data_IF_269315035162
#
_entry.id   IF_269315035162
#
_cell.length_a   1.000
_cell.length_b   1.000
_cell.length_c   1.000
_cell.angle_alpha   90.00
_cell.angle_beta   90.00
_cell.angle_gamma   90.00
#
_symmetry.space_group_name_H-M   'P 1'
#
loop_
_entity.id
_entity.type
_entity.pdbx_description
1 polymer ?
#
# COMPACT_ATOMS: atom_id res chain seq x y z
N UNK A 1 63.50 -83.26 -26.30
CA UNK A 1 63.92 -82.22 -26.33
C UNK A 1 63.32 -81.64 -28.00
N UNK A 2 62.35 -80.86 -28.24
CA UNK A 2 61.95 -79.65 -29.00
C UNK A 2 61.21 -80.55 -30.60
N UNK A 3 60.41 -80.62 -31.00
CA UNK A 3 59.20 -79.19 -31.14
C UNK A 3 58.19 -79.85 -31.40
N UNK A 4 56.74 -79.54 -30.45
CA UNK A 4 55.68 -78.58 -30.58
C UNK A 4 55.60 -78.38 -31.99
N UNK A 5 55.07 -79.11 -32.87
CA UNK A 5 53.71 -78.50 -33.78
C UNK A 5 53.17 -79.70 -34.49
N UNK A 6 51.83 -79.21 -34.13
CA UNK A 6 50.88 -80.07 -35.40
C UNK A 6 49.70 -80.84 -34.92
N UNK A 7 49.04 -80.87 -34.01
CA UNK A 7 47.66 -81.11 -34.04
C UNK A 7 47.16 -80.35 -33.05
N UNK A 8 46.72 -79.28 -33.35
CA UNK A 8 45.42 -78.44 -32.50
C UNK A 8 44.56 -77.54 -34.14
N UNK A 9 44.19 -78.88 -34.75
CA UNK A 9 43.40 -78.76 -35.91
C UNK A 9 42.20 -79.60 -35.75
N UNK A 10 41.77 -79.98 -35.42
CA UNK A 10 40.70 -80.95 -35.11
C UNK A 10 38.93 -80.29 -34.12
N UNK A 11 39.43 -78.77 -33.55
CA UNK A 11 38.40 -78.74 -32.44
C UNK A 11 38.07 -77.39 -32.14
N UNK A 12 38.03 -76.54 -33.72
CA UNK A 12 37.73 -75.64 -33.69
C UNK A 12 37.49 -74.88 -35.15
N UNK A 13 36.24 -75.64 -35.41
CA UNK A 13 35.15 -75.24 -36.31
C UNK A 13 33.48 -75.17 -35.88
N UNK A 14 33.13 -75.80 -34.65
CA UNK A 14 32.13 -75.48 -33.74
C UNK A 14 31.77 -74.27 -32.84
N UNK A 15 32.62 -73.31 -32.92
CA UNK A 15 32.58 -71.72 -32.01
C UNK A 15 32.12 -70.48 -33.25
N UNK A 16 31.68 -70.44 -34.16
CA UNK A 16 31.05 -69.64 -34.97
C UNK A 16 29.70 -69.33 -34.88
N UNK A 17 29.07 -70.42 -34.60
CA UNK A 17 27.62 -70.05 -34.72
C UNK A 17 26.57 -69.87 -33.36
N UNK A 18 27.03 -69.11 -32.30
CA UNK A 18 26.69 -68.78 -31.27
C UNK A 18 26.76 -67.11 -31.24
N UNK A 19 27.46 -66.57 -32.18
CA UNK A 19 27.96 -64.79 -31.84
C UNK A 19 26.66 -64.42 -33.42
N UNK A 20 25.92 -64.71 -33.81
CA UNK A 20 24.80 -63.91 -34.64
C UNK A 20 23.91 -63.77 -34.40
N UNK A 21 23.14 -63.18 -33.06
CA UNK A 21 22.00 -62.90 -32.59
C UNK A 21 22.27 -61.63 -31.79
N UNK A 22 23.31 -60.22 -32.59
CA UNK A 22 22.95 -59.06 -32.26
C UNK A 22 22.94 -59.35 -33.94
N UNK A 23 21.05 -58.95 -34.59
CA UNK A 23 20.09 -58.36 -35.10
C UNK A 23 21.23 -56.76 -35.39
N UNK A 24 21.44 -56.20 -36.26
CA UNK A 24 21.55 -54.52 -35.41
C UNK A 24 20.38 -54.23 -36.07
N UNK A 25 19.27 -54.33 -34.93
CA UNK A 25 17.53 -53.69 -35.12
C UNK A 25 18.19 -52.43 -35.98
N UNK A 26 17.38 -52.44 -37.42
CA UNK A 26 17.85 -50.99 -37.77
C UNK A 26 17.21 -50.13 -36.65
N UNK A 27 18.22 -49.08 -37.15
CA UNK A 27 18.27 -47.69 -36.54
C UNK A 27 16.88 -46.85 -37.48
N UNK A 28 15.40 -47.45 -36.93
CA UNK A 28 13.96 -47.02 -37.35
C UNK A 28 14.82 -45.72 -36.00
N UNK A 29 14.79 -44.49 -36.65
CA UNK A 29 14.74 -43.42 -35.77
C UNK A 29 13.40 -42.98 -35.19
N UNK A 30 12.63 -44.25 -34.66
CA UNK A 30 11.25 -44.14 -34.32
C UNK A 30 10.90 -44.64 -32.87
N UNK A 31 9.94 -43.67 -32.29
CA UNK A 31 9.55 -43.64 -30.77
C UNK A 31 8.85 -45.19 -30.54
N UNK A 32 9.26 -46.25 -29.59
CA UNK A 32 8.42 -47.14 -29.05
C UNK A 32 7.26 -46.76 -28.59
N UNK A 33 6.43 -47.67 -29.02
CA UNK A 33 5.26 -47.47 -27.92
C UNK A 33 3.98 -46.15 -28.67
N UNK A 34 3.04 -46.54 -28.05
CA UNK A 34 2.22 -44.96 -27.84
C UNK A 34 2.26 -43.87 -27.40
N UNK A 35 1.86 -42.73 -28.05
CA UNK A 35 2.04 -41.49 -27.97
C UNK A 35 1.01 -41.21 -26.95
N UNK A 36 1.64 -40.68 -25.44
CA UNK A 36 0.93 -40.34 -24.63
C UNK A 36 -0.77 -39.63 -24.96
N UNK A 37 -1.82 -40.17 -24.20
CA UNK A 37 -2.84 -39.44 -24.38
C UNK A 37 -3.09 -38.90 -22.83
N UNK A 38 -2.86 -37.37 -23.18
CA UNK A 38 -2.80 -36.33 -22.05
C UNK A 38 -4.17 -35.91 -21.85
N UNK A 39 -4.58 -35.90 -21.00
CA UNK A 39 -6.10 -35.92 -19.72
C UNK A 39 -5.58 -35.03 -18.73
N UNK A 40 -6.24 -34.87 -18.30
CA UNK A 40 -6.49 -33.79 -16.84
C UNK A 40 -8.21 -33.62 -15.92
N UNK A 41 -8.05 -33.46 -14.84
CA UNK A 41 -8.87 -32.98 -13.99
C UNK A 41 -8.09 -31.61 -13.30
N UNK A 42 -8.81 -31.05 -12.89
CA UNK A 42 -8.65 -29.64 -11.73
C UNK A 42 -9.69 -29.20 -10.91
N UNK A 43 -9.64 -29.36 -9.78
CA UNK A 43 -10.12 -28.63 -8.37
C UNK A 43 -9.75 -27.24 -7.86
N UNK A 44 -10.68 -26.25 -7.98
CA UNK A 44 -10.33 -24.83 -7.91
C UNK A 44 -10.85 -24.70 -6.45
N UNK A 45 -10.38 -24.22 -5.40
CA UNK A 45 -10.47 -23.56 -3.70
C UNK A 45 -11.30 -22.88 -3.69
N UNK A 46 -12.97 -22.30 -3.85
CA UNK A 46 -13.58 -21.12 -4.36
C UNK A 46 -13.77 -20.73 -2.89
N UNK A 47 -13.04 -21.34 -1.84
CA UNK A 47 -13.51 -20.46 -0.31
C UNK A 47 -12.56 -19.54 -0.02
N UNK A 48 -11.21 -19.13 -0.60
CA UNK A 48 -10.08 -18.74 -0.28
C UNK A 48 -9.44 -17.66 -1.79
N UNK A 49 -9.28 -17.02 -1.51
CA UNK A 49 -8.23 -15.93 -2.23
C UNK A 49 -7.19 -15.43 -1.41
N UNK A 50 -5.58 -15.85 -2.51
CA UNK A 50 -5.58 -16.19 -3.86
C UNK A 50 -6.09 -17.32 -4.35
N UNK A 51 -6.72 -17.91 -5.09
CA UNK A 51 -7.31 -19.30 -5.48
C UNK A 51 -6.44 -20.12 -5.91
N UNK A 52 -6.43 -21.40 -4.98
CA UNK A 52 -5.06 -22.50 -5.26
C UNK A 52 -6.37 -23.57 -5.49
N UNK A 53 -6.01 -24.05 -7.15
CA UNK A 53 -6.04 -25.38 -7.86
C UNK A 53 -5.33 -26.07 -7.91
N UNK A 54 -6.00 -27.33 -7.41
CA UNK A 54 -5.25 -29.03 -7.86
C UNK A 54 -5.34 -29.57 -9.09
N UNK A 55 -4.29 -29.53 -9.62
CA UNK A 55 -4.63 -30.60 -11.22
C UNK A 55 -4.18 -31.80 -10.67
N UNK A 56 -4.52 -32.57 -11.97
CA UNK A 56 -4.49 -34.42 -11.30
C UNK A 56 -4.27 -34.65 -12.79
N UNK A 57 -3.37 -35.11 -13.45
CA UNK A 57 -2.98 -36.14 -14.21
C UNK A 57 -3.73 -37.13 -14.46
N UNK A 58 -4.86 -37.33 -16.00
CA UNK A 58 -5.41 -38.57 -15.70
C UNK A 58 -4.67 -39.42 -16.99
N UNK A 59 -3.32 -39.00 -17.84
CA UNK A 59 -3.20 -39.25 -19.22
C UNK A 59 -2.57 -40.76 -18.88
N UNK A 60 -2.92 -41.35 -19.88
CA UNK A 60 -2.42 -42.91 -20.26
C UNK A 60 -0.86 -42.30 -20.96
N UNK A 61 -0.52 -43.64 -21.04
CA UNK A 61 1.24 -44.18 -21.68
C UNK A 61 2.22 -43.25 -21.15
N UNK A 62 2.23 -42.03 -20.12
CA UNK A 62 3.16 -40.83 -20.25
C UNK A 62 3.37 -41.40 -18.34
N UNK A 63 4.87 -41.09 -18.31
CA UNK A 63 5.64 -40.94 -17.27
C UNK A 63 6.29 -39.59 -16.53
N UNK A 64 5.83 -38.65 -17.33
CA UNK A 64 6.32 -37.50 -16.72
C UNK A 64 5.25 -36.40 -17.59
N UNK A 65 4.84 -35.65 -16.75
CA UNK A 65 3.40 -34.81 -16.67
C UNK A 65 4.52 -33.10 -16.93
N UNK A 66 4.10 -32.38 -17.31
CA UNK A 66 4.21 -31.20 -17.62
C UNK A 66 3.03 -30.14 -17.66
N UNK A 67 2.99 -29.56 -16.72
CA UNK A 67 1.92 -28.14 -16.68
C UNK A 67 2.15 -26.71 -17.03
N UNK A 68 1.70 -26.50 -18.46
CA UNK A 68 1.51 -24.77 -18.74
C UNK A 68 0.13 -24.55 -18.05
N UNK A 69 0.08 -23.41 -16.80
CA UNK A 69 -1.18 -22.79 -16.33
C UNK A 69 -1.35 -21.54 -16.84
N UNK A 70 -1.19 -21.26 -17.89
CA UNK A 70 -1.59 -20.37 -18.86
C UNK A 70 -1.54 -18.86 -18.07
N UNK A 71 -0.70 -18.44 -17.10
CA UNK A 71 -0.13 -17.34 -16.57
C UNK A 71 1.32 -17.07 -16.56
N UNK A 72 1.99 -17.74 -17.56
CA UNK A 72 2.91 -17.90 -18.29
C UNK A 72 4.16 -19.14 -16.95
N UNK A 73 3.39 -19.52 -15.65
CA UNK A 73 4.03 -20.51 -14.96
C UNK A 73 4.13 -21.68 -15.42
N UNK A 74 5.24 -22.46 -15.06
CA UNK A 74 5.08 -24.32 -15.37
C UNK A 74 5.59 -24.95 -13.81
N UNK A 75 5.23 -26.14 -14.34
CA UNK A 75 5.68 -27.48 -12.89
C UNK A 75 5.06 -28.69 -13.95
N UNK A 76 5.65 -29.35 -12.98
CA UNK A 76 6.15 -31.21 -13.61
C UNK A 76 5.14 -31.77 -11.96
N UNK A 77 4.88 -33.12 -12.33
CA UNK A 77 4.59 -34.13 -11.34
C UNK A 77 2.64 -33.82 -11.45
N UNK A 78 2.43 -35.04 -10.84
CA UNK A 78 0.59 -35.37 -10.41
C UNK A 78 0.50 -35.47 -9.58
N UNK A 79 -0.10 -35.16 -8.64
CA UNK A 79 -0.83 -33.43 -8.43
C UNK A 79 -0.02 -32.72 -8.08
N UNK A 80 -0.47 -31.59 -8.64
CA UNK A 80 0.20 -30.07 -8.64
C UNK A 80 -0.48 -28.99 -7.95
N UNK A 81 -0.18 -28.38 -7.28
CA UNK A 81 -0.99 -27.15 -7.06
C UNK A 81 -0.35 -25.81 -7.27
N UNK A 82 -1.38 -25.00 -7.91
CA UNK A 82 -0.95 -23.69 -8.41
C UNK A 82 -1.83 -22.82 -7.62
N UNK A 83 -1.55 -21.57 -7.29
CA UNK A 83 -2.08 -20.22 -7.15
C UNK A 83 -2.15 -19.45 -7.96
N UNK A 84 -3.37 -18.88 -8.45
CA UNK A 84 -3.69 -17.86 -8.93
C UNK A 84 -4.19 -16.48 -8.63
N UNK A 85 -3.15 -15.53 -8.11
CA UNK A 85 -3.46 -13.96 -7.50
C UNK A 85 -4.23 -13.43 -8.13
N UNK A 86 -4.33 -13.20 -9.49
CA UNK A 86 -5.20 -12.60 -10.86
C UNK A 86 -6.25 -13.25 -10.79
N UNK A 87 -7.80 -12.63 -11.11
CA UNK A 87 -8.90 -12.59 -11.64
C UNK A 87 -8.72 -12.96 -13.28
N UNK A 88 -9.95 -13.75 -13.50
CA UNK A 88 -9.57 -14.17 -14.77
C UNK A 88 -9.60 -15.82 -15.67
N UNK A 89 -9.52 -15.76 -16.57
CA UNK A 89 -9.94 -17.31 -17.47
C UNK A 89 -8.41 -17.22 -18.40
N UNK A 90 -8.04 -18.90 -17.45
CA UNK A 90 -6.93 -19.45 -17.53
C UNK A 90 -6.78 -20.44 -18.90
N UNK A 91 -6.32 -20.59 -19.42
CA UNK A 91 -6.07 -21.24 -20.42
C UNK A 91 -4.83 -22.62 -19.89
N UNK A 92 -5.30 -23.50 -19.88
CA UNK A 92 -4.30 -24.35 -19.10
C UNK A 92 -3.84 -25.87 -19.61
N UNK A 93 -2.76 -26.02 -19.97
CA UNK A 93 -2.58 -27.65 -20.85
C UNK A 93 -1.24 -28.20 -20.20
N UNK A 94 -1.88 -29.69 -20.39
CA UNK A 94 -0.86 -30.75 -19.69
C UNK A 94 -0.14 -31.01 -21.28
N UNK A 95 1.42 -31.27 -20.84
CA UNK A 95 2.47 -32.38 -21.73
C UNK A 95 2.53 -32.99 -20.95
N UNK A 96 2.61 -34.38 -21.65
CA UNK A 96 3.43 -35.50 -20.87
C UNK A 96 4.18 -36.11 -22.14
N UNK A 97 4.98 -36.98 -21.57
CA UNK A 97 6.18 -37.49 -22.08
C UNK A 97 5.92 -39.25 -21.66
N UNK A 98 6.19 -40.05 -22.68
CA UNK A 98 5.75 -41.55 -22.35
C UNK A 98 6.66 -42.12 -23.86
N UNK A 99 6.71 -43.37 -23.74
CA UNK A 99 7.26 -44.16 -24.38
C UNK A 99 7.62 -43.51 -26.31
N UNK A 100 6.03 -43.68 -26.78
CA UNK A 100 5.98 -42.93 -28.02
C UNK A 100 6.33 -41.71 -28.61
N UNK A 101 6.83 -40.73 -27.27
CA UNK A 101 7.17 -39.66 -27.46
C UNK A 101 5.80 -38.50 -26.49
N UNK A 102 5.66 -37.16 -27.20
CA UNK A 102 5.14 -36.26 -26.36
C UNK A 102 3.56 -36.12 -26.68
N UNK A 103 2.67 -36.09 -25.71
CA UNK A 103 1.55 -36.09 -25.77
C UNK A 103 0.66 -34.50 -25.10
N UNK A 104 -0.06 -33.90 -25.60
CA UNK A 104 -0.42 -32.79 -25.64
C UNK A 104 -2.40 -33.02 -25.27
N UNK A 105 -2.22 -32.29 -24.13
CA UNK A 105 -3.83 -32.40 -23.71
C UNK A 105 -4.87 -31.16 -24.69
N UNK A 106 -6.13 -31.37 -24.51
CA UNK A 106 -6.67 -29.90 -25.31
C UNK A 106 -6.85 -29.10 -23.54
N UNK A 107 -6.51 -27.81 -24.25
CA UNK A 107 -7.02 -26.96 -23.57
C UNK A 107 -8.34 -26.84 -22.37
N UNK A 108 -7.91 -26.71 -21.09
CA UNK A 108 -9.43 -26.82 -20.39
C UNK A 108 -9.25 -25.47 -19.77
N UNK A 109 -10.12 -24.46 -19.81
CA UNK A 109 -9.91 -22.91 -19.09
C UNK A 109 -10.71 -22.61 -17.74
N UNK A 110 -9.56 -22.60 -16.62
CA UNK A 110 -9.91 -22.22 -15.12
C UNK A 110 -10.21 -20.99 -15.27
N UNK A 111 -11.16 -20.73 -14.45
CA UNK A 111 -12.24 -19.23 -14.05
C UNK A 111 -12.17 -18.61 -12.92
N UNK A 112 -10.83 -18.03 -12.54
CA UNK A 112 -10.60 -17.60 -11.30
C UNK A 112 -11.68 -15.97 -11.19
N UNK A 113 -12.23 -16.23 -10.26
CA UNK A 113 -13.27 -14.76 -9.77
C UNK A 113 -12.66 -13.71 -9.26
N UNK A 114 -13.13 -12.33 -9.52
CA UNK A 114 -12.62 -11.29 -8.79
C UNK A 114 -12.88 -11.28 -7.06
N UNK A 115 -11.76 -11.35 -6.26
CA UNK A 115 -12.44 -10.67 -5.03
C UNK A 115 -13.03 -9.77 -4.79
N UNK A 116 -12.97 -8.37 -5.84
CA UNK A 116 -13.19 -7.31 -5.57
C UNK A 116 -14.75 -7.20 -6.00
N UNK A 117 -15.53 -8.57 -6.15
CA UNK A 117 -16.97 -8.61 -6.42
C UNK A 117 -17.47 -8.75 -4.77
N UNK A 118 -16.33 -8.75 -4.11
CA UNK A 118 -16.78 -8.68 -2.32
C UNK A 118 -17.02 -7.47 -1.83
N UNK A 119 -17.82 -6.89 -1.22
CA UNK A 119 -17.79 -5.70 -0.75
C UNK A 119 -16.88 -5.41 0.23
N UNK A 120 -16.56 -6.34 1.05
CA UNK A 120 -15.84 -5.78 2.46
C UNK A 120 -13.98 -6.23 1.68
N UNK A 121 -14.16 -6.38 0.58
CA UNK A 121 -12.43 -6.65 0.02
C UNK A 121 -12.17 -5.59 -0.87
N UNK A 122 -13.59 -5.02 -1.60
CA UNK A 122 -13.28 -4.02 -2.42
C UNK A 122 -13.41 -2.89 -1.38
N UNK A 123 -13.42 -2.31 -0.08
CA UNK A 123 -13.39 -1.40 0.43
C UNK A 123 -12.01 -1.49 1.20
N UNK A 124 -11.89 -2.74 1.63
CA UNK A 124 -10.25 -3.02 2.35
C UNK A 124 -9.23 -2.82 1.22
N UNK A 125 -9.01 -2.98 0.36
CA UNK A 125 -8.32 -2.59 -0.76
C UNK A 125 -8.13 -1.32 -1.79
N UNK A 126 -9.19 -0.79 -2.00
CA UNK A 126 -9.49 0.45 -3.07
C UNK A 126 -9.60 0.05 -4.37
N UNK A 127 -10.31 -1.36 -4.74
CA UNK A 127 -10.61 -2.37 -6.29
C UNK A 127 -11.32 -0.77 -7.24
N UNK A 128 -11.73 0.13 -6.65
CA UNK A 128 -12.62 1.20 -7.87
C UNK A 128 -10.57 1.90 -8.28
N UNK A 129 -10.05 2.47 -7.03
CA UNK A 129 -8.98 3.11 -7.26
C UNK A 129 -7.76 2.68 -7.62
N UNK A 130 -6.61 2.84 -7.28
CA UNK A 130 -5.33 1.98 -7.16
C UNK A 130 -5.47 0.40 -6.72
N UNK A 131 -6.04 -0.06 -6.15
CA UNK A 131 -5.58 -1.14 -6.25
C UNK A 131 -4.97 -1.80 -4.56
N UNK A 132 -4.87 -0.79 -3.74
CA UNK A 132 -4.09 -0.71 -2.61
C UNK A 132 -4.83 0.60 -1.81
N UNK A 133 -5.04 0.33 -0.71
CA UNK A 133 -5.60 1.15 0.36
C UNK A 133 -4.42 1.27 1.56
N UNK A 134 -4.15 2.26 1.97
CA UNK A 134 -3.50 2.57 3.40
C UNK A 134 -4.52 2.42 4.32
N UNK A 135 -4.32 2.17 5.87
CA UNK A 135 -4.72 2.39 7.04
C UNK A 135 -3.50 2.49 7.54
N UNK A 136 -4.46 3.44 8.54
CA UNK A 136 -3.84 4.23 10.01
C UNK A 136 -4.53 3.39 11.38
N UNK A 137 -4.54 3.42 12.43
CA UNK A 137 -5.29 3.15 13.42
C UNK A 137 -5.72 4.43 13.84
N UNK A 138 -7.50 4.25 14.24
CA UNK A 138 -8.40 5.33 14.45
C UNK A 138 -7.57 6.43 16.04
N UNK A 139 -7.53 7.63 15.51
CA UNK A 139 -7.34 8.46 16.74
C UNK A 139 -8.51 8.66 17.52
N UNK A 140 -9.45 8.24 17.02
CA UNK A 140 -11.14 7.49 18.11
C UNK A 140 -11.08 7.01 19.66
N UNK A 141 -11.24 7.47 20.72
CA UNK A 141 -11.52 6.27 21.64
C UNK A 141 -12.13 5.02 21.51
N UNK A 142 -11.60 4.03 22.09
CA UNK A 142 -12.42 2.94 21.45
C UNK A 142 -11.68 2.30 20.25
N UNK A 143 -10.61 2.57 19.91
CA UNK A 143 -10.04 2.34 18.22
C UNK A 143 -8.92 0.94 18.93
N UNK A 144 -8.74 0.71 19.73
CA UNK A 144 -8.46 -0.79 20.35
C UNK A 144 -9.70 -1.03 21.49
N UNK A 145 -9.97 -2.30 21.04
CA UNK A 145 -11.54 -2.98 22.48
C UNK A 145 -10.60 -4.37 22.42
N UNK A 146 -10.73 -4.62 24.04
CA UNK A 146 -10.53 -5.91 24.18
C UNK A 146 -12.28 -6.33 24.64
N UNK A 147 -12.29 -7.94 24.11
CA UNK A 147 -13.71 -8.21 24.46
C UNK A 147 -13.48 -9.59 24.85
N UNK A 148 -14.44 -10.22 26.22
CA UNK A 148 -14.66 -11.85 26.25
C UNK A 148 -14.91 -12.44 25.14
N UNK A 149 -14.72 -13.37 24.98
CA UNK A 149 -15.35 -14.50 24.38
C UNK A 149 -16.69 -14.23 23.84
N UNK A 150 -17.62 -13.78 24.95
CA UNK A 150 -19.33 -13.62 25.00
C UNK A 150 -19.16 -12.31 23.79
N UNK A 151 -18.78 -11.18 24.03
CA UNK A 151 -18.39 -9.85 23.41
C UNK A 151 -18.64 -8.95 24.16
N UNK A 152 -18.67 -9.35 25.99
CA UNK A 152 -18.62 -7.90 26.24
C UNK A 152 -17.15 -7.25 26.99
N UNK A 153 -17.31 -6.09 26.68
CA UNK A 153 -15.77 -5.23 26.85
C UNK A 153 -15.04 -5.44 28.26
N UNK A 154 -14.15 -5.75 28.01
CA UNK A 154 -12.67 -5.87 29.41
C UNK A 154 -11.78 -4.79 29.43
N UNK A 155 -11.94 -4.18 28.18
CA UNK A 155 -10.83 -2.68 28.18
C UNK A 155 -11.24 -2.10 26.76
N UNK A 156 -10.81 -0.54 26.62
CA UNK A 156 -11.11 -0.08 25.58
C UNK A 156 -9.86 1.42 25.57
N UNK A 157 -8.94 1.59 24.69
CA UNK A 157 -8.73 2.81 24.37
C UNK A 157 -9.16 4.03 24.70
N UNK A 158 -8.47 4.87 25.07
CA UNK A 158 -8.55 6.38 25.14
C UNK A 158 -8.16 7.09 24.18
N UNK A 159 -6.60 7.30 24.30
CA UNK A 159 -6.19 7.77 23.24
C UNK A 159 -4.56 6.62 22.58
N UNK A 160 -4.71 6.47 21.75
CA UNK A 160 -3.44 5.97 21.34
C UNK A 160 -2.01 6.24 21.20
N UNK A 161 -0.73 5.96 21.67
CA UNK A 161 0.21 6.94 21.37
C UNK A 161 1.00 7.04 20.35
N UNK A 162 1.57 7.90 20.26
CA UNK A 162 1.75 8.71 19.22
C UNK A 162 2.55 7.72 17.71
N UNK A 163 3.49 6.95 18.38
CA UNK A 163 4.12 5.89 17.92
C UNK A 163 3.05 4.76 17.17
N UNK A 164 1.81 4.66 17.63
CA UNK A 164 0.66 3.53 16.75
C UNK A 164 0.09 4.40 15.98
N UNK A 165 -0.27 5.68 16.07
CA UNK A 165 -0.83 6.51 15.29
C UNK A 165 -0.35 6.88 13.61
N UNK A 166 0.99 6.86 13.92
CA UNK A 166 1.72 7.03 12.59
C UNK A 166 1.84 5.57 11.58
N UNK A 167 1.64 5.12 12.50
CA UNK A 167 1.72 3.48 11.84
C UNK A 167 0.78 2.96 10.45
N UNK A 168 1.16 2.92 8.71
CA UNK A 168 0.53 2.32 8.55
C UNK A 168 0.19 1.29 7.87
N UNK A 169 -0.98 0.43 7.68
CA UNK A 169 -1.27 -0.56 7.03
C UNK A 169 -2.30 -0.73 5.50
N UNK A 170 -1.19 -1.05 4.66
CA UNK A 170 -1.07 -1.22 3.11
C UNK A 170 -1.69 -2.47 2.70
N UNK A 171 -3.00 -2.59 2.70
CA UNK A 171 -3.65 -3.96 1.61
C UNK A 171 -3.32 -3.60 0.36
N UNK A 172 -3.03 -4.47 -0.42
CA UNK A 172 -3.30 -4.59 -1.96
C UNK A 172 -4.51 -6.05 -2.41
N UNK A 173 -4.90 -5.32 -3.41
CA UNK A 173 -5.69 -6.31 -4.59
C UNK A 173 -5.23 -7.56 -4.75
N UNK A 174 -3.94 -7.38 -4.95
CA UNK A 174 -3.16 -9.22 -4.81
C UNK A 174 -2.93 -9.70 -3.77
N UNK A 175 -3.57 -9.61 -2.87
CA UNK A 175 -3.38 -10.30 -1.20
C UNK A 175 -1.91 -9.46 -1.02
N UNK A 176 -1.28 -8.40 -1.10
CA UNK A 176 -0.22 -7.99 -0.23
C UNK A 176 -0.89 -7.45 0.78
N UNK A 177 0.32 -7.32 1.95
CA UNK A 177 0.30 -6.42 3.04
C UNK A 177 1.52 -6.28 3.55
N UNK A 178 1.40 -4.32 3.90
CA UNK A 178 2.67 -3.58 4.06
C UNK A 178 2.48 -3.16 5.33
N UNK A 179 3.12 -3.19 6.76
CA UNK A 179 3.19 -2.54 7.81
C UNK A 179 4.82 -1.80 8.03
N UNK A 180 4.72 -0.14 7.74
CA UNK A 180 5.13 1.06 8.40
C UNK A 180 5.23 1.26 9.47
N UNK A 181 5.98 1.67 9.84
CA UNK A 181 5.78 2.09 11.76
C UNK A 181 6.39 3.43 12.27
N UNK A 182 6.86 4.14 10.82
CA UNK A 182 7.59 5.66 10.93
C UNK A 182 8.67 5.78 12.15
N UNK A 183 9.03 4.30 11.98
CA UNK A 183 10.25 4.49 12.79
C UNK A 183 9.97 3.68 14.17
N UNK A 184 9.26 3.29 14.69
CA UNK A 184 8.85 3.08 16.26
C UNK A 184 7.54 2.15 15.70
N UNK A 185 8.06 1.10 17.07
CA UNK A 185 6.51 0.10 16.61
C UNK A 185 6.03 -0.21 18.46
N UNK A 186 5.01 -0.17 19.21
CA UNK A 186 4.24 -0.24 20.02
C UNK A 186 4.09 -1.64 20.21
N UNK A 187 4.82 -1.93 21.76
CA UNK A 187 4.56 -3.34 22.50
C UNK A 187 5.25 -3.43 23.47
N UNK A 188 4.65 -3.99 24.34
CA UNK A 188 4.85 -4.42 26.01
C UNK A 188 4.34 -2.95 26.39
N UNK A 189 3.41 -2.20 26.26
CA UNK A 189 3.01 -1.26 27.17
C UNK A 189 4.11 0.00 26.50
N UNK A 190 4.81 -0.34 25.52
CA UNK A 190 5.71 1.11 24.97
C UNK A 190 6.25 1.25 23.95
N UNK A 191 6.86 2.49 23.25
CA UNK A 191 7.08 2.99 21.86
C UNK A 191 8.57 2.26 21.88
N UNK A 192 8.51 0.80 20.73
CA UNK A 192 9.98 0.75 21.21
C UNK A 192 10.33 0.45 19.45
N UNK A 193 11.82 -0.38 19.06
CA UNK A 193 11.72 -0.16 17.79
C UNK A 193 11.19 -1.05 16.55
N UNK A 194 11.64 0.10 15.48
CA UNK A 194 10.75 -0.14 14.15
C UNK A 194 10.52 -1.52 14.29
N UNK A 195 9.34 -2.29 13.25
CA UNK A 195 9.23 -3.82 12.83
C UNK A 195 8.67 -3.69 11.93
N UNK A 196 9.33 -2.54 10.50
CA UNK A 196 8.35 -3.01 9.44
C UNK A 196 8.04 -4.25 8.21
N UNK A 197 7.08 -4.34 7.96
CA UNK A 197 7.31 -5.36 7.78
C UNK A 197 6.08 -5.38 5.96
N UNK A 198 6.72 -6.58 5.02
CA UNK A 198 5.70 -7.15 4.35
C UNK A 198 5.34 -8.28 4.23
N UNK A 199 4.48 -8.75 3.44
CA UNK A 199 3.81 -9.86 3.58
C UNK A 199 2.91 -10.19 2.52
N UNK A 200 1.67 -11.16 2.41
CA UNK A 200 1.10 -11.57 2.06
C UNK A 200 -0.27 -12.21 3.15
N UNK A 201 -1.67 -11.47 2.64
CA UNK A 201 -2.83 -12.79 3.32
C UNK A 201 -3.31 -13.23 2.63
N UNK A 202 -4.52 -13.81 3.03
CA UNK A 202 -5.23 -14.86 2.60
C UNK A 202 -6.97 -14.03 2.83
N UNK A 203 -7.59 -13.98 1.69
CA UNK A 203 -9.21 -13.26 1.84
C UNK A 203 -9.90 -14.47 2.21
N UNK A 204 -10.79 -14.76 2.87
CA UNK A 204 -11.85 -15.36 2.95
C UNK A 204 -13.14 -14.62 2.86
N UNK A 205 -13.89 -15.04 1.72
CA UNK A 205 -15.35 -14.11 2.19
C UNK A 205 -16.05 -14.62 3.04
N UNK A 206 -16.23 -15.91 3.47
CA UNK A 206 -17.46 -16.31 4.89
C UNK A 206 -18.68 -16.16 4.30
N UNK A 207 -19.06 -16.96 3.55
CA UNK A 207 -20.55 -16.75 3.11
C UNK A 207 -21.63 -16.95 4.28
N UNK A 208 -22.07 -17.34 5.42
CA UNK A 208 -22.41 -17.49 6.25
C UNK A 208 -22.11 -16.20 7.51
N UNK A 209 -21.14 -15.70 7.62
CA UNK A 209 -20.70 -15.06 8.57
C UNK A 209 -19.91 -13.45 7.87
N UNK A 210 -18.86 -12.95 8.95
CA UNK A 210 -18.17 -11.91 8.40
C UNK A 210 -16.54 -12.37 7.82
N UNK A 211 -16.16 -11.91 6.40
CA UNK A 211 -15.05 -12.41 5.95
C UNK A 211 -13.64 -12.10 6.81
N UNK A 212 -12.86 -12.57 6.39
CA UNK A 212 -11.59 -12.94 7.00
C UNK A 212 -10.65 -12.71 6.31
N UNK A 213 -9.34 -12.33 7.13
CA UNK A 213 -7.90 -11.87 6.39
C UNK A 213 -7.80 -12.89 7.29
N UNK A 214 -6.50 -13.49 6.70
CA UNK A 214 -5.64 -14.16 7.33
C UNK A 214 -3.65 -13.92 6.88
N UNK A 215 -3.44 -13.65 8.01
CA UNK A 215 -1.90 -12.76 7.75
C UNK A 215 -1.06 -14.09 7.48
N UNK A 216 -0.26 -13.71 6.65
CA UNK A 216 0.83 -14.74 6.19
C UNK A 216 2.60 -14.45 6.44
N UNK A 217 3.23 -15.29 6.47
CA UNK A 217 4.65 -15.18 6.89
C UNK A 217 4.59 -15.17 8.79
N UNK A 218 5.84 -15.98 9.32
CA UNK A 218 6.41 -15.83 10.70
C UNK A 218 6.55 -14.75 11.40
N UNK A 219 6.38 -13.15 10.86
CA UNK A 219 6.20 -11.79 11.06
C UNK A 219 4.74 -10.87 10.94
N UNK A 220 4.53 -11.20 10.29
CA UNK A 220 2.45 -10.36 9.90
C UNK A 220 1.75 -10.75 11.11
N UNK A 221 1.58 -9.23 11.61
CA UNK A 221 0.54 -8.48 12.63
C UNK A 221 0.13 -6.91 12.44
N UNK A 222 -0.75 -6.51 12.93
CA UNK A 222 -1.65 -5.34 12.67
C UNK A 222 -1.14 -4.45 13.83
N UNK A 223 0.21 -4.19 13.95
CA UNK A 223 0.64 -2.83 15.32
C UNK A 223 0.36 -3.39 16.74
N UNK A 224 -0.75 -5.06 16.81
CA UNK A 224 -0.32 -4.78 18.36
C UNK A 224 0.56 -6.24 18.90
N UNK A 225 0.25 -5.83 19.92
CA UNK A 225 1.46 -6.60 20.97
C UNK A 225 0.69 -8.30 21.27
N UNK A 226 -0.55 -8.48 21.10
CA UNK A 226 -1.27 -9.72 21.51
C UNK A 226 -1.48 -10.28 20.08
N UNK A 227 -0.79 -11.58 19.93
CA UNK A 227 -0.47 -12.07 18.56
C UNK A 227 -2.07 -13.34 18.68
N UNK A 228 -3.03 -12.48 17.31
CA UNK A 228 -4.28 -13.10 17.31
C UNK A 228 -4.25 -14.73 17.14
N UNK A 229 -4.66 -15.51 16.89
CA UNK A 229 -4.78 -16.60 16.73
C UNK A 229 -4.40 -16.85 15.47
N UNK A 230 -3.45 -17.70 14.84
CA UNK A 230 -3.57 -17.80 13.21
C UNK A 230 -3.55 -17.05 12.61
N UNK A 231 -3.07 -15.50 13.19
CA UNK A 231 -3.23 -14.37 12.50
C UNK A 231 -4.52 -14.25 11.81
N UNK A 232 -5.79 -14.74 12.45
CA UNK A 232 -7.19 -14.53 11.39
C UNK A 232 -7.68 -13.39 12.04
N UNK A 233 -8.24 -12.50 11.08
CA UNK A 233 -8.96 -11.85 11.76
C UNK A 233 -10.50 -11.71 10.69
N UNK A 234 -11.38 -11.20 11.49
CA UNK A 234 -12.74 -11.23 11.13
C UNK A 234 -12.85 -9.56 10.70
N UNK A 235 -13.34 -9.36 9.46
CA UNK A 235 -13.63 -8.09 8.95
C UNK A 235 -15.34 -7.64 9.24
N UNK A 236 -15.30 -7.15 10.45
CA UNK A 236 -16.79 -6.48 10.90
C UNK A 236 -17.16 -5.80 10.20
N UNK A 237 -16.10 -4.66 9.64
CA UNK A 237 -17.05 -3.34 9.16
C UNK A 237 -15.70 -3.18 7.51
N UNK A 238 -16.28 -2.77 6.87
CA UNK A 238 -15.49 -2.26 5.87
C UNK A 238 -16.00 -0.83 5.02
N UNK A 239 -15.38 0.17 4.72
CA UNK A 239 -16.21 1.51 4.70
C UNK A 239 -15.16 2.15 3.49
N UNK A 240 -15.40 3.16 2.95
CA UNK A 240 -14.43 3.88 2.34
C UNK A 240 -13.61 4.82 3.75
N UNK A 241 -14.34 5.01 4.90
CA UNK A 241 -13.86 5.88 5.84
C UNK A 241 -13.31 4.92 7.38
N UNK A 242 -14.02 3.56 7.31
CA UNK A 242 -13.79 3.02 8.61
C UNK A 242 -13.43 1.30 8.27
N UNK A 243 -12.63 0.58 8.94
CA UNK A 243 -12.29 -0.96 8.77
C UNK A 243 -12.22 -1.03 10.17
N UNK A 244 -12.94 -2.59 10.38
CA UNK A 244 -12.76 -2.66 11.89
C UNK A 244 -12.30 -4.38 11.94
N UNK A 245 -11.81 -4.76 11.99
CA UNK A 245 -10.98 -5.68 12.70
C UNK A 245 -10.83 -6.54 13.66
N UNK A 246 -11.26 -7.80 13.73
CA UNK A 246 -11.06 -8.85 14.88
C UNK A 246 -10.80 -9.90 14.99
N UNK A 247 -9.69 -9.88 15.72
CA UNK A 247 -9.01 -11.23 16.27
C UNK A 247 -9.30 -11.92 17.23
N UNK A 248 -9.34 -13.37 17.32
CA UNK A 248 -9.34 -13.91 18.90
C UNK A 248 -8.11 -14.19 19.38
N UNK A 249 -7.47 -13.67 20.63
CA UNK A 249 -6.58 -13.76 21.04
C UNK A 249 -6.50 -15.66 21.41
N UNK A 250 -4.89 -15.79 21.89
CA UNK A 250 -4.92 -17.59 22.11
C UNK A 250 -5.36 -17.75 23.78
N UNK A 251 -6.61 -16.78 24.46
CA UNK A 251 -6.83 -16.80 25.83
C UNK A 251 -7.95 -16.83 25.70
N UNK A 252 -8.61 -16.54 24.35
CA UNK A 252 -9.87 -16.79 23.86
C UNK A 252 -10.60 -15.55 24.02
N UNK A 253 -10.22 -14.67 24.37
CA UNK A 253 -10.80 -13.35 24.47
C UNK A 253 -10.42 -12.82 23.44
N UNK A 254 -11.14 -11.40 22.27
CA UNK A 254 -11.22 -11.25 21.27
C UNK A 254 -10.57 -9.76 21.17
N UNK A 255 -9.97 -9.65 20.56
CA UNK A 255 -9.31 -7.81 20.20
C UNK A 255 -10.40 -7.28 19.12
N UNK A 256 -10.82 -6.09 19.02
CA UNK A 256 -11.86 -5.27 17.37
C UNK A 256 -10.48 -4.08 18.01
N UNK A 257 -10.19 -3.98 16.22
CA UNK A 257 -9.35 -2.77 16.12
C UNK A 257 -10.15 -2.02 14.88
N UNK A 258 -10.28 -0.78 15.42
CA UNK A 258 -10.55 0.11 14.46
C UNK A 258 -9.75 1.36 13.62
N UNK A 259 -9.53 1.02 12.84
CA UNK A 259 -8.50 1.95 11.72
C UNK A 259 -9.61 3.21 10.70
N UNK A 260 -8.94 3.86 10.33
CA UNK A 260 -9.13 5.16 9.66
C UNK A 260 -7.87 5.18 8.35
N UNK A 261 -8.88 5.40 7.00
CA UNK A 261 -7.65 5.65 5.85
C UNK A 261 -6.81 6.52 6.50
N UNK A 262 -5.50 6.23 5.86
CA UNK A 262 -4.42 6.76 5.94
C UNK A 262 -4.64 8.32 5.78
N UNK A 263 -4.56 9.59 6.79
CA UNK A 263 -4.39 10.59 5.73
C UNK A 263 -2.91 11.23 6.17
N UNK A 264 -2.48 11.42 5.01
CA UNK A 264 -0.74 11.84 5.17
C UNK A 264 -0.90 13.53 5.54
N UNK A 265 -1.96 14.01 5.49
CA UNK A 265 -1.98 15.56 5.81
C UNK A 265 -2.72 15.82 7.16
N UNK A 266 -3.15 14.61 7.94
CA UNK A 266 -3.51 14.90 9.50
C UNK A 266 -2.62 15.62 10.26
N UNK A 267 -1.30 14.98 10.45
CA UNK A 267 -0.32 15.84 11.32
C UNK A 267 -0.24 17.05 11.08
N UNK A 268 0.13 17.52 9.58
CA UNK A 268 0.06 18.85 9.22
C UNK A 268 -1.16 20.05 9.75
N UNK A 269 -2.12 18.79 9.41
CA UNK A 269 -3.25 20.14 9.92
C UNK A 269 -3.52 20.17 11.46
N UNK A 270 -2.82 19.07 12.02
CA UNK A 270 -2.82 19.20 13.79
C UNK A 270 -1.92 20.32 14.27
N UNK A 271 -0.63 20.68 13.12
CA UNK A 271 0.50 21.57 13.53
C UNK A 271 -0.28 22.99 12.99
N UNK A 272 -1.06 22.99 11.79
CA UNK A 272 -1.38 23.93 11.55
C UNK A 272 -2.36 24.65 12.81
N UNK A 273 -3.29 23.95 13.50
CA UNK A 273 -4.16 24.02 14.22
C UNK A 273 -4.37 24.19 15.81
N UNK A 274 -2.70 23.03 16.02
CA UNK A 274 -2.91 23.19 18.02
C UNK A 274 -3.70 21.92 18.01
N UNK A 275 -4.42 21.26 17.55
CA UNK A 275 -5.47 20.81 17.90
C UNK A 275 -6.92 21.03 18.27
N UNK A 276 -7.01 22.33 18.08
CA UNK A 276 -8.25 23.46 18.28
C UNK A 276 -8.33 24.45 17.18
N UNK A 277 -7.70 25.74 17.74
CA UNK A 277 -6.75 26.85 17.10
C UNK A 277 -5.40 26.87 17.57
N UNK A 278 -4.96 27.57 16.37
CA UNK A 278 -3.45 28.22 16.70
C UNK A 278 -3.45 29.21 16.34
N UNK A 279 -2.54 30.42 16.72
CA UNK A 279 -2.83 31.71 15.76
C UNK A 279 -0.97 31.80 15.72
N UNK A 280 -1.12 32.08 14.23
CA UNK A 280 0.52 32.13 13.60
C UNK A 280 0.70 34.06 13.39
N UNK A 281 1.66 34.06 13.25
CA UNK A 281 2.21 35.36 12.81
C UNK A 281 3.48 35.16 11.68
N UNK A 282 3.55 36.38 10.75
CA UNK A 282 4.54 36.47 9.83
C UNK A 282 5.85 36.61 10.87
N UNK A 283 7.15 35.55 10.35
CA UNK A 283 8.48 35.67 11.17
C UNK A 283 9.40 36.49 10.92
N UNK A 284 9.01 37.81 11.58
CA UNK A 284 9.75 38.95 11.58
C UNK A 284 11.07 38.91 12.24
N UNK A 285 11.30 38.27 13.02
CA UNK A 285 12.87 37.61 13.58
C UNK A 285 13.88 37.02 12.89
N UNK A 286 13.14 36.63 11.51
CA UNK A 286 13.68 35.68 10.25
C UNK A 286 13.85 36.82 9.14
N UNK A 287 15.42 36.26 8.43
CA UNK A 287 15.63 37.25 7.64
C UNK A 287 15.18 36.87 6.45
N UNK A 288 14.50 38.13 5.30
CA UNK A 288 13.56 37.77 4.17
C UNK A 288 12.44 36.81 4.52
N UNK A 289 11.43 37.43 5.94
CA UNK A 289 10.48 36.61 6.00
C UNK A 289 9.35 36.71 5.26
N UNK A 290 9.00 37.07 4.39
CA UNK A 290 8.87 37.35 2.80
C UNK A 290 9.42 37.22 1.94
N UNK A 291 9.45 36.51 1.08
CA UNK A 291 10.07 36.69 -0.39
C UNK A 291 9.08 36.33 -1.53
N UNK A 292 9.40 37.32 -2.57
CA UNK A 292 8.67 37.17 -4.16
C UNK A 292 9.24 36.78 -5.66
N UNK A 293 8.74 35.61 -6.20
CA UNK A 293 9.41 35.61 -7.07
C UNK A 293 8.81 34.15 -8.24
N UNK A 294 9.41 33.29 -8.52
CA UNK A 294 8.67 32.27 -9.38
C UNK A 294 8.39 30.83 -8.97
N UNK A 295 8.04 30.27 -8.80
CA UNK A 295 8.42 28.19 -8.13
C UNK A 295 9.58 27.99 -8.53
N UNK A 296 10.44 28.06 -9.65
CA UNK A 296 12.11 27.71 -9.83
C UNK A 296 12.57 29.19 -9.08
N UNK A 297 12.84 30.20 -9.05
CA UNK A 297 13.30 31.25 -8.41
C UNK A 297 12.96 32.37 -7.24
N UNK A 298 12.44 31.84 -6.16
CA UNK A 298 11.34 32.37 -5.33
C UNK A 298 12.05 33.61 -4.83
N UNK A 299 12.60 33.89 -5.45
CA UNK A 299 13.48 35.59 -4.70
C UNK A 299 13.54 36.47 -6.01
N UNK A 300 13.17 35.81 -7.06
CA UNK A 300 13.49 36.73 -8.10
C UNK A 300 12.52 38.42 -8.29
N UNK A 301 11.72 38.47 -7.55
CA UNK A 301 11.21 39.62 -7.63
C UNK A 301 11.41 40.49 -6.47
N UNK A 302 11.58 40.13 -5.10
CA UNK A 302 11.90 40.53 -3.76
C UNK A 302 12.59 39.43 -3.19
N UNK A 303 13.63 40.08 -2.83
CA UNK A 303 14.45 39.41 -2.08
C UNK A 303 14.16 39.14 -0.32
N UNK A 304 12.87 39.74 -0.14
CA UNK A 304 13.01 40.24 1.17
C UNK A 304 13.27 41.16 1.88
N UNK A 305 13.54 41.08 3.05
CA UNK A 305 13.71 42.31 4.40
C UNK A 305 14.79 41.65 5.04
N UNK A 306 15.09 42.74 5.81
CA UNK A 306 16.48 42.14 6.96
C UNK A 306 15.44 41.60 8.14
N UNK A 307 15.67 41.03 9.21
CA UNK A 307 15.12 40.55 10.05
C UNK A 307 14.85 42.28 10.98
N UNK A 308 13.67 42.50 11.37
CA UNK A 308 12.51 43.20 12.15
C UNK A 308 12.31 44.52 11.42
N UNK A 309 12.55 44.43 10.55
CA UNK A 309 12.37 45.20 9.21
C UNK A 309 11.35 45.55 8.45
N UNK A 310 10.05 44.33 8.87
CA UNK A 310 8.35 44.03 8.35
C UNK A 310 7.96 45.63 8.59
N UNK A 311 6.94 46.15 7.88
CA UNK A 311 6.15 47.52 7.82
C UNK A 311 5.54 46.68 9.20
N UNK A 312 5.19 47.40 10.56
CA UNK A 312 3.88 46.98 12.00
C UNK A 312 2.75 46.38 10.99
N UNK A 313 1.85 46.99 9.88
CA UNK A 313 0.76 46.37 9.42
C UNK A 313 1.15 45.23 8.43
N UNK A 314 2.23 44.38 8.82
CA UNK A 314 2.34 42.91 8.43
C UNK A 314 2.81 41.90 9.89
N UNK A 315 3.46 42.39 10.41
CA UNK A 315 4.57 41.78 11.52
C UNK A 315 3.68 41.51 12.95
N UNK A 316 2.45 42.79 13.25
CA UNK A 316 1.99 42.41 14.10
C UNK A 316 0.34 41.53 13.88
N UNK A 317 0.34 41.14 12.11
CA UNK A 317 -1.16 40.54 12.11
C UNK A 317 -0.89 39.24 12.40
N UNK A 318 -2.25 38.66 12.83
CA UNK A 318 -2.80 37.50 13.51
C UNK A 318 -3.32 36.20 12.25
N UNK A 319 -2.54 35.74 12.56
CA UNK A 319 -3.72 34.29 11.33
C UNK A 319 -3.71 33.20 11.84
N UNK A 320 -5.40 32.64 12.35
CA UNK A 320 -5.81 32.00 13.42
C UNK A 320 -6.32 30.42 12.64
N UNK A 321 -5.99 29.59 12.69
CA UNK A 321 -6.11 28.57 11.77
C UNK A 321 -6.88 27.51 12.90
N UNK A 322 -8.41 26.85 12.42
CA UNK A 322 -9.00 26.09 13.72
C UNK A 322 -9.77 24.34 12.61
N UNK A 323 -9.68 23.66 13.61
CA UNK A 323 -9.85 22.33 13.18
C UNK A 323 -11.01 22.18 12.47
N UNK A 324 -12.22 23.38 12.61
CA UNK A 324 -13.26 23.33 11.95
C UNK A 324 -13.06 24.46 10.60
N UNK A 325 -12.10 24.24 10.16
CA UNK A 325 -11.67 24.88 8.69
C UNK A 325 -12.05 26.29 8.43
N UNK A 326 -11.89 26.95 9.87
CA UNK A 326 -12.01 28.11 9.98
C UNK A 326 -11.07 29.15 9.76
N UNK A 327 -10.37 30.01 8.96
CA UNK A 327 -8.99 30.96 9.06
C UNK A 327 -9.85 32.15 9.81
N UNK A 328 -8.76 32.90 10.67
CA UNK A 328 -9.32 34.04 11.02
C UNK A 328 -8.25 35.30 10.83
N UNK A 329 -8.05 36.20 9.67
CA UNK A 329 -7.25 37.22 10.56
C UNK A 329 -7.41 38.62 11.08
N UNK A 330 -6.84 38.69 12.18
CA UNK A 330 -6.65 40.02 12.25
C UNK A 330 -5.69 41.09 12.03
N UNK A 331 -5.90 41.92 11.31
CA UNK A 331 -5.05 42.99 11.13
C UNK A 331 -4.93 43.84 12.05
N UNK A 332 -5.34 43.92 13.46
CA UNK A 332 -4.80 44.92 14.12
C UNK A 332 -5.47 46.08 14.04
N UNK A 333 -4.58 47.18 13.53
CA UNK A 333 -4.42 48.55 13.69
C UNK A 333 -4.54 48.89 11.86
N UNK A 334 -4.10 48.35 11.16
CA UNK A 334 -3.72 48.55 9.87
C UNK A 334 -3.19 47.50 9.04
N UNK A 335 -3.93 46.95 7.42
CA UNK A 335 -3.40 46.33 6.66
C UNK A 335 -2.10 46.62 5.56
N UNK A 336 -1.84 45.52 5.05
CA UNK A 336 -0.84 46.32 3.93
C UNK A 336 -1.08 45.77 2.69
N UNK A 337 -1.10 46.79 1.99
CA UNK A 337 -2.00 46.74 0.77
C UNK A 337 -1.10 47.15 -0.55
N UNK A 338 -1.03 45.77 -1.46
CA UNK A 338 -0.18 45.72 -2.59
C UNK A 338 -1.37 46.73 -3.60
N UNK A 339 -2.57 47.29 -3.54
CA UNK A 339 -3.25 47.48 -4.90
C UNK A 339 -3.39 48.62 -3.94
N UNK A 340 -3.00 49.19 -3.19
CA UNK A 340 -2.55 50.43 -2.89
C UNK A 340 -1.09 51.01 -2.64
N UNK A 341 -0.47 50.56 -3.72
CA UNK A 341 1.05 50.89 -3.76
C UNK A 341 1.82 50.35 -2.73
N UNK A 342 1.37 49.25 -2.36
CA UNK A 342 2.40 48.59 -1.20
C UNK A 342 2.42 49.78 -0.01
N UNK A 343 1.52 50.13 0.32
CA UNK A 343 1.18 50.77 1.94
C UNK A 343 0.32 50.52 3.34
N UNK A 344 0.84 50.71 4.43
CA UNK A 344 -0.35 50.45 5.07
C UNK A 344 -1.88 51.09 5.00
N UNK A 345 -3.02 50.31 4.96
CA UNK A 345 -4.08 50.96 4.73
C UNK A 345 -5.50 50.23 6.26
N UNK A 346 -6.67 51.05 6.22
CA UNK A 346 -6.98 50.52 7.10
C UNK A 346 -7.35 49.22 7.35
N UNK A 347 -7.87 48.99 8.49
CA UNK A 347 -7.66 47.01 8.54
C UNK A 347 -8.38 46.42 8.18
N UNK A 348 -8.03 45.08 7.10
CA UNK A 348 -8.96 44.58 6.56
C UNK A 348 -9.57 43.32 7.34
N UNK A 349 -9.69 42.90 8.62
CA UNK A 349 -10.02 41.83 9.75
C UNK A 349 -11.55 41.06 8.94
N UNK A 350 -10.88 39.56 9.27
CA UNK A 350 -12.18 38.93 9.11
C UNK A 350 -11.70 37.44 8.66
N UNK A 351 -12.82 36.45 8.62
CA UNK A 351 -12.65 35.40 8.49
C UNK A 351 -13.03 34.19 7.36
N UNK A 352 -12.52 33.61 7.01
CA UNK A 352 -12.56 32.70 5.91
C UNK A 352 -12.76 31.12 6.04
N UNK A 353 -13.65 30.26 5.74
CA UNK A 353 -13.21 28.67 5.59
C UNK A 353 -12.56 28.34 4.48
N UNK A 354 -11.78 27.02 5.12
CA UNK A 354 -10.78 26.89 4.25
C UNK A 354 -11.24 25.64 3.63
N UNK A 355 -10.57 25.23 2.70
CA UNK A 355 -10.71 23.73 2.13
C UNK A 355 -9.18 23.43 2.23
N UNK A 356 -8.72 21.83 3.41
CA UNK A 356 -7.66 21.21 3.46
C UNK A 356 -7.46 20.18 3.06
N UNK A 357 -6.23 19.98 2.19
CA UNK A 357 -5.55 18.55 1.77
C UNK A 357 -4.42 18.80 1.59
N UNK A 358 -4.27 17.52 0.03
CA UNK A 358 -2.72 17.06 -0.08
C UNK A 358 -2.37 18.30 -1.32
N UNK A 359 -1.05 18.65 -0.73
CA UNK A 359 -0.62 19.61 -2.09
C UNK A 359 -0.46 19.65 -3.40
N UNK A 360 -0.88 20.47 -4.32
CA UNK A 360 -0.94 20.34 -5.84
C UNK A 360 0.50 20.79 -6.20
N UNK A 361 1.82 19.85 -6.26
CA UNK A 361 3.18 20.31 -5.95
C UNK A 361 3.59 20.47 -4.91
N UNK A 362 4.86 20.95 -5.07
CA UNK A 362 5.67 20.79 -3.82
C UNK A 362 5.41 21.52 -2.22
N UNK A 363 4.92 20.42 -1.48
CA UNK A 363 4.61 21.28 -0.04
C UNK A 363 3.85 19.72 0.70
N UNK A 364 3.80 19.67 1.65
CA UNK A 364 3.58 18.75 3.02
C UNK A 364 1.60 18.69 2.80
N UNK A 365 1.12 19.79 2.17
CA UNK A 365 -0.09 19.89 2.68
C UNK A 365 -0.77 21.42 2.07
N UNK A 366 -1.86 21.26 1.65
CA UNK A 366 -2.22 22.73 1.30
C UNK A 366 -3.31 23.42 1.86
N UNK A 367 -3.71 24.54 2.04
CA UNK A 367 -5.09 24.98 2.00
C UNK A 367 -6.00 26.12 1.26
N UNK A 368 -7.00 25.70 0.86
CA UNK A 368 -7.59 27.16 -0.13
C UNK A 368 -8.52 27.93 0.37
N UNK A 369 -8.56 29.13 0.76
CA UNK A 369 -8.86 30.42 1.45
C UNK A 369 -10.68 30.30 0.44
N UNK A 370 -11.88 30.07 0.71
CA UNK A 370 -12.80 30.00 0.10
C UNK A 370 -13.48 31.88 0.01
N UNK A 371 -13.06 32.74 1.21
CA UNK A 371 -14.12 34.48 0.96
C UNK A 371 -13.26 34.76 -0.05
N UNK A 372 -13.60 35.34 -1.08
CA UNK A 372 -13.20 36.13 -1.92
C UNK A 372 -12.42 37.39 -1.13
N UNK A 373 -11.51 37.88 -1.58
CA UNK A 373 -10.84 38.85 -0.93
C UNK A 373 -9.68 38.17 0.39
N UNK A 374 -10.38 37.06 0.87
CA UNK A 374 -8.96 36.54 1.97
C UNK A 374 -7.12 36.47 1.75
N UNK A 375 -6.50 37.15 2.23
CA UNK A 375 -5.65 36.66 1.85
C UNK A 375 -4.57 36.39 3.52
N UNK A 376 -3.32 36.07 3.02
CA UNK A 376 -2.01 36.03 3.74
C UNK A 376 -0.77 36.94 3.40
N UNK A 377 -0.38 37.52 4.39
CA UNK A 377 0.96 38.64 4.12
C UNK A 377 0.79 39.74 3.95
N UNK A 378 0.05 39.73 2.07
CA UNK A 378 -0.11 40.78 1.15
C UNK A 378 -1.48 40.55 0.30
N UNK A 379 -2.75 41.62 0.11
CA UNK A 379 -3.70 41.79 -1.12
C UNK A 379 -3.37 40.85 -1.90
N UNK A 380 -2.45 41.01 -2.63
CA UNK A 380 -2.07 40.50 -3.92
C UNK A 380 -1.23 39.10 -3.70
N UNK A 381 -1.19 38.46 -2.56
CA UNK A 381 -0.37 36.74 -2.28
C UNK A 381 -1.75 36.01 -2.54
N UNK A 382 -1.73 35.25 -4.05
CA UNK A 382 -2.57 34.28 -4.35
C UNK A 382 -4.18 34.84 -4.70
N UNK A 383 -4.06 35.82 -5.18
CA UNK A 383 -5.47 36.83 -5.48
C UNK A 383 -6.86 36.33 -5.88
N UNK A 384 -6.64 35.52 -6.86
CA UNK A 384 -7.38 34.82 -7.90
C UNK A 384 -7.42 33.34 -7.01
N UNK A 385 -6.82 32.35 -6.95
CA UNK A 385 -6.36 31.01 -6.18
C UNK A 385 -6.47 30.70 -5.10
N UNK A 386 -6.50 31.89 -3.81
CA UNK A 386 -6.22 32.05 -2.10
C UNK A 386 -5.67 30.27 -2.22
N UNK A 387 -4.47 29.69 -3.04
CA UNK A 387 -4.13 28.69 -2.51
C UNK A 387 -2.65 28.46 -1.52
N UNK A 388 -3.04 28.36 -0.69
CA UNK A 388 -1.52 28.25 0.44
C UNK A 388 -0.94 26.82 0.63
N UNK A 389 0.33 26.21 0.01
CA UNK A 389 0.76 25.13 0.15
C UNK A 389 1.87 25.28 1.62
N UNK A 390 2.21 24.57 2.48
CA UNK A 390 2.73 24.26 3.32
C UNK A 390 4.11 23.62 3.03
N UNK A 391 5.07 24.18 2.90
CA UNK A 391 6.43 23.48 2.67
C UNK A 391 7.16 22.79 3.60
N UNK A 392 6.98 23.61 5.54
CA UNK A 392 7.71 22.95 6.14
C UNK A 392 6.50 23.10 6.98
N UNK A 393 6.17 22.66 8.40
CA UNK A 393 5.45 22.93 9.61
C UNK A 393 6.70 22.44 10.59
N UNK A 394 6.59 23.05 11.69
CA UNK A 394 6.79 22.20 13.32
C UNK A 394 5.84 23.05 14.53
N UNK A 395 5.79 22.61 16.17
CA UNK A 395 5.13 23.25 16.58
C UNK A 395 5.54 24.82 17.03
N UNK A 396 6.17 25.47 16.27
CA UNK A 396 6.93 26.76 16.53
C UNK A 396 6.50 27.63 15.50
N UNK A 397 7.55 27.00 14.01
CA UNK A 397 7.46 27.79 12.51
C UNK A 397 6.58 26.98 11.50
N UNK A 398 6.58 27.76 10.52
CA UNK A 398 5.95 27.48 9.28
C UNK A 398 6.26 27.97 8.25
N UNK A 399 6.52 27.20 7.07
CA UNK A 399 6.92 28.16 5.77
C UNK A 399 5.68 27.94 5.07
N UNK A 400 4.91 28.70 4.24
CA UNK A 400 3.99 29.01 3.29
C UNK A 400 4.44 29.07 2.09
N UNK A 401 3.64 28.79 0.90
CA UNK A 401 4.09 29.24 -0.60
C UNK A 401 2.49 29.81 -0.93
N UNK A 402 2.22 30.81 -1.38
CA UNK A 402 1.04 31.41 -1.89
C UNK A 402 1.16 30.89 -3.16
N UNK A 403 0.52 30.75 -3.70
CA UNK A 403 -0.24 30.35 -5.31
C UNK A 403 0.03 28.60 -5.40
N UNK A 404 -0.42 28.23 -6.23
CA UNK A 404 -0.76 26.81 -6.65
C UNK A 404 -0.01 26.71 -7.87
N UNK A 405 1.26 27.40 -8.28
CA UNK A 405 2.35 27.17 -8.95
C UNK A 405 2.19 26.89 -10.12
N UNK A 406 0.67 26.52 -10.82
CA UNK A 406 0.11 26.37 -12.00
C UNK A 406 0.23 27.80 -12.69
N UNK A 407 0.63 27.92 -14.58
CA UNK A 407 1.08 28.74 -15.04
C UNK A 407 2.27 29.69 -15.09
N UNK A 408 3.23 29.28 -14.31
CA UNK A 408 4.25 30.22 -13.76
C UNK A 408 4.11 31.19 -13.64
N UNK A 409 3.15 31.80 -12.46
CA UNK A 409 2.75 32.82 -11.96
C UNK A 409 3.78 33.09 -10.79
N UNK A 410 3.17 34.44 -9.85
CA UNK A 410 4.18 34.83 -9.00
C UNK A 410 3.73 34.35 -7.97
N UNK A 411 4.98 34.13 -6.85
CA UNK A 411 4.94 33.20 -5.87
C UNK A 411 5.48 33.78 -4.29
N UNK A 412 4.29 33.96 -3.27
CA UNK A 412 5.05 34.16 -2.25
C UNK A 412 5.69 33.16 -1.13
N UNK A 413 6.96 32.94 -0.87
CA UNK A 413 7.31 32.61 0.26
C UNK A 413 7.37 33.08 1.76
N UNK A 414 6.08 32.62 2.57
CA UNK A 414 6.36 33.36 3.69
C UNK A 414 6.96 32.23 4.98
N UNK A 415 7.64 33.34 5.75
CA UNK A 415 7.74 32.15 6.88
C UNK A 415 7.22 32.74 8.06
N UNK A 416 6.67 31.77 9.18
CA UNK A 416 5.13 32.36 10.09
C UNK A 416 6.02 31.71 11.26
N UNK A 417 5.60 31.98 12.40
CA UNK A 417 6.08 31.84 13.84
C UNK A 417 4.81 31.81 14.66
N UNK A 418 4.46 30.85 15.38
CA UNK A 418 3.53 30.38 16.25
C UNK A 418 3.69 32.02 17.35
N UNK A 419 2.47 32.30 17.81
CA UNK A 419 1.99 33.44 18.62
C UNK A 419 2.65 33.49 19.94
#
# INVERSE_FOLDING_TARGET
MKHIARIAALGLLMAPLLLASCEKVGDDSQLEGPVPQSTFTFQANTTEFPTVVTFTSTAQDGFLSQWNFGDNSLASGSPVQHTYVRPGAYQVELITAGRGGTGISAKQTVNIADACSNASFSKLVDCAGSGIRVWAFSNAPGAIVRESATGTVLSSSTTLPACQLDDQFSFGKEFTINYESAGQTYQNGACGSSRNHSGSFVFRPNATGNPQIVLKGKGGFLGLPDSVANKTYEILEATDTRLRLRGTNPDGTRTVVTFAPYDATAPIKLLLTGGSSRTWMIDNTADAPIVVGTEAAPTSYFAGVLAGALPACQSDDEYTFSTNDTFTYDAKAETFSAAAGYICTTPQSGTSPYVFGPAAGAGLAQFTLTRAGAFIAATDASPTERVYRILSIDNQKMVLRAGSGQNGGTVFTIKMVVR
#
